data_IF_578649570079
#
_entry.id   IF_578649570079
#
_cell.length_a   1.000
_cell.length_b   1.000
_cell.length_c   1.000
_cell.angle_alpha   90.00
_cell.angle_beta   90.00
_cell.angle_gamma   90.00
#
_symmetry.space_group_name_H-M   'P 1'
#
loop_
_entity.id
_entity.type
_entity.pdbx_description
1 polymer ?
#
# COMPACT_ATOMS: atom_id res chain seq x y z
N UNK A 1 -31.50 9.65 -7.47
CA UNK A 1 -30.60 9.00 -6.74
C UNK A 1 -29.52 7.64 -8.01
N UNK A 2 -30.33 6.95 -8.26
CA UNK A 2 -30.00 5.69 -9.41
C UNK A 2 -28.55 6.48 -10.49
N UNK A 3 -28.24 7.37 -10.39
CA UNK A 3 -27.61 7.86 -11.48
C UNK A 3 -26.60 8.49 -10.45
N UNK A 4 -26.53 9.18 -9.36
CA UNK A 4 -25.61 9.65 -8.62
C UNK A 4 -24.51 8.09 -8.00
N UNK A 5 -25.39 6.72 -7.47
CA UNK A 5 -24.89 5.69 -7.37
C UNK A 5 -23.91 5.18 -8.47
N UNK A 6 -24.61 5.03 -9.58
CA UNK A 6 -23.93 4.78 -10.95
C UNK A 6 -22.30 5.30 -11.02
N UNK A 7 -22.77 6.66 -10.83
CA UNK A 7 -21.59 8.01 -10.90
C UNK A 7 -20.34 7.21 -9.58
N UNK A 8 -21.10 7.28 -8.88
CA UNK A 8 -20.07 6.70 -7.45
C UNK A 8 -19.22 5.79 -8.06
N UNK A 9 -20.17 4.32 -8.12
CA UNK A 9 -19.59 3.47 -8.36
C UNK A 9 -18.25 3.43 -9.55
N UNK A 10 -18.82 3.82 -10.77
CA UNK A 10 -17.80 3.95 -11.89
C UNK A 10 -16.41 4.85 -11.16
N UNK A 11 -16.72 5.88 -10.35
CA UNK A 11 -15.44 6.45 -9.88
C UNK A 11 -14.36 5.43 -9.43
N UNK A 12 -15.17 4.80 -8.31
CA UNK A 12 -14.45 4.24 -7.49
C UNK A 12 -13.64 2.86 -7.92
N UNK A 13 -14.73 2.55 -9.29
CA UNK A 13 -13.98 1.29 -9.83
C UNK A 13 -12.88 1.85 -10.77
N UNK A 14 -13.07 3.11 -11.26
CA UNK A 14 -11.81 3.71 -11.97
C UNK A 14 -10.66 3.98 -11.03
N UNK A 15 -10.53 4.53 -9.91
CA UNK A 15 -9.57 4.29 -8.53
C UNK A 15 -8.99 3.30 -8.32
N UNK A 16 -9.55 1.96 -8.79
CA UNK A 16 -8.82 1.11 -8.18
C UNK A 16 -7.36 0.66 -9.74
N UNK A 17 -6.23 0.83 -9.19
CA UNK A 17 -5.07 0.43 -9.78
C UNK A 17 -4.83 -0.69 -9.90
N UNK A 18 -3.54 -0.73 -10.92
CA UNK A 18 -3.85 -2.28 -10.87
C UNK A 18 -2.69 -2.43 -10.17
N UNK A 19 -2.97 -3.68 -9.76
CA UNK A 19 -2.32 -4.52 -8.90
C UNK A 19 -1.04 -4.76 -9.11
N UNK A 20 -0.14 -4.76 -8.15
CA UNK A 20 1.54 -4.98 -7.79
C UNK A 20 1.99 -5.68 -6.68
N UNK A 21 3.48 -5.93 -6.81
CA UNK A 21 3.65 -6.37 -5.29
C UNK A 21 4.50 -5.09 -4.32
N UNK A 22 3.65 -4.03 -4.94
CA UNK A 22 3.99 -2.59 -3.95
C UNK A 22 2.41 -2.33 -3.49
N UNK A 23 1.92 -2.50 -4.09
CA UNK A 23 0.80 -1.53 -3.59
C UNK A 23 -1.11 -2.48 -3.28
N UNK A 24 -0.10 -3.67 -2.26
CA UNK A 24 -1.20 -4.54 -2.74
C UNK A 24 -2.60 -3.97 -1.12
N UNK A 25 -2.21 -3.16 -0.41
CA UNK A 25 -2.96 -2.84 0.59
C UNK A 25 -3.63 -1.41 0.73
N UNK A 26 -2.95 -0.75 -0.16
CA UNK A 26 -4.10 -0.09 -1.35
C UNK A 26 -5.10 -0.50 -2.13
N UNK A 27 -4.76 -1.24 -2.61
CA UNK A 27 -5.24 -2.06 -3.88
C UNK A 27 -6.78 -2.92 -3.14
N UNK A 28 -6.33 -3.68 -2.11
CA UNK A 28 -7.36 -4.10 -1.04
C UNK A 28 -8.34 -3.61 -0.93
N UNK A 29 -7.80 -2.33 0.13
CA UNK A 29 -8.82 -1.03 0.85
C UNK A 29 -9.57 -0.75 -0.09
N UNK A 30 -9.50 -0.03 -1.56
CA UNK A 30 -9.92 0.56 -2.97
C UNK A 30 -11.70 -1.01 -3.08
N UNK A 31 -10.46 -1.86 -3.31
CA UNK A 31 -11.40 -2.87 -3.96
C UNK A 31 -13.06 -3.21 -2.59
N UNK A 32 -12.74 -3.47 -1.36
CA UNK A 32 -13.44 -3.62 -0.28
C UNK A 32 -14.24 -2.53 -0.17
N UNK A 33 -14.09 -1.26 -0.52
CA UNK A 33 -14.75 -0.07 -0.64
C UNK A 33 -15.96 -0.37 -1.94
N UNK A 34 -15.08 -0.41 -2.92
CA UNK A 34 -16.27 -0.66 -3.89
C UNK A 34 -17.39 -2.32 -3.14
N UNK A 35 -16.85 -2.97 -2.91
CA UNK A 35 -17.52 -4.34 -2.17
C UNK A 35 -18.86 -3.57 -1.13
N UNK A 36 -18.15 -3.01 -0.48
CA UNK A 36 -19.20 -2.00 0.33
C UNK A 36 -20.16 -1.39 -0.06
N UNK A 37 -19.64 -0.36 -1.14
CA UNK A 37 -20.79 0.02 -2.15
C UNK A 37 -21.98 -0.67 -3.06
N UNK A 38 -21.81 -2.07 -2.72
CA UNK A 38 -22.42 -2.69 -3.64
C UNK A 38 -22.92 -4.15 -2.63
N UNK A 39 -22.38 -3.70 -1.57
CA UNK A 39 -23.34 -4.29 -0.05
C UNK A 39 -22.42 -6.46 -0.47
N UNK A 40 -21.58 -6.08 -0.87
CA UNK A 40 -21.05 -7.39 -2.20
C UNK A 40 -19.54 -7.75 -0.99
N UNK A 41 -19.43 -7.20 0.35
CA UNK A 41 -18.33 -7.84 1.28
C UNK A 41 -18.33 -8.99 1.58
N UNK A 42 -19.46 -9.14 2.09
CA UNK A 42 -19.57 -10.23 3.07
C UNK A 42 -19.82 -11.73 2.51
N UNK A 43 -20.61 -11.55 1.09
CA UNK A 43 -20.70 -12.03 -0.16
C UNK A 43 -19.53 -12.53 -0.74
N UNK A 44 -18.16 -12.07 -1.16
CA UNK A 44 -17.42 -12.28 -1.65
C UNK A 44 -16.21 -12.71 -0.22
N UNK A 45 -15.84 -12.46 0.75
CA UNK A 45 -14.95 -12.59 1.58
C UNK A 45 -15.07 -13.73 2.72
N UNK A 46 -16.55 -13.97 3.28
CA UNK A 46 -16.46 -14.23 4.17
C UNK A 46 -16.48 -15.77 3.76
N UNK A 47 -16.26 -16.87 4.37
CA UNK A 47 -16.37 -18.03 4.44
C UNK A 47 -17.63 -18.95 3.50
N UNK A 48 -18.81 -18.44 3.91
CA UNK A 48 -20.10 -18.78 3.68
C UNK A 48 -21.08 -17.58 2.60
N UNK A 49 -20.28 -17.01 1.88
CA UNK A 49 -20.71 -15.84 1.66
C UNK A 49 -21.03 -16.42 0.16
N UNK A 50 -22.41 -15.77 -0.13
CA UNK A 50 -22.63 -16.54 -1.85
C UNK A 50 -22.91 -15.47 -2.73
N UNK A 51 -22.67 -15.20 -4.06
CA UNK A 51 -22.83 -14.34 -4.90
C UNK A 51 -24.10 -15.52 -6.07
N UNK A 52 -24.13 -14.31 -6.61
CA UNK A 52 -26.07 -14.51 -7.71
C UNK A 52 -24.58 -15.13 -8.89
N UNK A 53 -24.68 -15.55 -10.40
CA UNK A 53 -24.19 -15.60 -11.39
C UNK A 53 -23.73 -14.54 -11.70
N UNK A 54 -24.56 -13.24 -12.10
CA UNK A 54 -24.56 -12.22 -12.28
C UNK A 54 -23.68 -11.15 -11.52
N UNK A 55 -23.78 -11.39 -10.08
CA UNK A 55 -22.53 -10.69 -9.03
C UNK A 55 -20.87 -11.56 -9.31
N UNK A 56 -21.35 -12.68 -9.42
CA UNK A 56 -19.67 -13.66 -10.04
C UNK A 56 -19.21 -12.91 -10.98
N UNK A 57 -19.49 -12.88 -12.33
CA UNK A 57 -18.85 -12.25 -13.82
C UNK A 57 -18.46 -10.78 -13.22
N UNK A 58 -19.38 -9.94 -12.96
CA UNK A 58 -18.82 -9.16 -12.74
C UNK A 58 -17.97 -8.80 -11.76
N UNK A 59 -17.82 -9.39 -10.20
CA UNK A 59 -16.70 -9.38 -9.94
C UNK A 59 -15.31 -10.11 -10.00
N UNK A 60 -15.95 -11.21 -11.42
CA UNK A 60 -14.58 -11.28 -11.87
C UNK A 60 -14.09 -10.62 -12.77
N UNK A 61 -14.69 -9.75 -13.34
CA UNK A 61 -14.14 -8.81 -14.37
C UNK A 61 -13.36 -7.83 -14.18
N UNK A 62 -13.58 -7.46 -13.17
CA UNK A 62 -13.25 -6.30 -12.46
C UNK A 62 -11.88 -6.68 -11.69
N UNK A 63 -11.76 -7.74 -10.69
CA UNK A 63 -10.87 -8.80 -10.23
C UNK A 63 -9.94 -8.98 -11.08
N UNK A 64 -9.93 -9.64 -12.32
CA UNK A 64 -9.08 -9.78 -13.33
C UNK A 64 -8.64 -8.42 -14.07
N UNK A 65 -9.19 -7.50 -14.54
CA UNK A 65 -9.01 -6.37 -15.00
C UNK A 65 -8.07 -5.56 -14.57
N UNK A 66 -7.98 -5.81 -12.65
CA UNK A 66 -7.15 -5.10 -11.91
C UNK A 66 -5.99 -5.54 -11.86
N UNK A 67 -5.75 -6.61 -12.04
CA UNK A 67 -4.22 -7.33 -12.17
C UNK A 67 -2.93 -6.81 -13.24
N UNK A 68 -1.41 -6.70 -12.58
CA UNK A 68 -0.86 -6.72 -13.37
C UNK A 68 -0.90 -7.79 -14.14
N UNK A 69 0.21 -7.97 -15.34
CA UNK A 69 0.55 -9.47 -15.81
C UNK A 69 1.32 -10.85 -14.70
N UNK A 70 2.42 -9.76 -14.36
CA UNK A 70 3.25 -10.80 -13.25
C UNK A 70 1.92 -11.25 -12.08
N UNK A 71 0.91 -10.42 -11.62
CA UNK A 71 0.58 -10.92 -10.46
C UNK A 71 -0.95 -11.84 -11.30
N UNK A 72 -1.08 -11.32 -12.27
CA UNK A 72 -2.52 -12.27 -12.73
C UNK A 72 -1.59 -13.90 -13.27
N UNK A 73 -0.44 -13.67 -13.56
CA UNK A 73 0.16 -15.28 -13.85
C UNK A 73 0.23 -16.27 -12.34
N UNK A 74 0.50 -15.38 -11.54
CA UNK A 74 0.78 -16.10 -10.25
C UNK A 74 -0.58 -16.20 -9.50
N UNK A 75 -1.75 -15.77 -9.75
CA UNK A 75 -2.96 -15.99 -8.35
C UNK A 75 -4.64 -16.50 -10.16
N UNK A 76 -4.30 -16.23 -10.52
CA UNK A 76 -5.11 -16.84 -11.79
C UNK A 76 -4.87 -18.00 -12.55
N UNK A 77 -5.73 -19.29 -11.95
CA UNK A 77 -5.32 -20.75 -13.42
C UNK A 77 -6.86 -20.67 -13.46
N UNK A 78 -6.96 -21.99 -14.22
CA UNK A 78 -7.77 -23.16 -14.84
C UNK A 78 -9.07 -23.35 -13.67
N UNK A 79 -8.47 -23.43 -12.05
CA UNK A 79 -9.13 -24.17 -11.44
C UNK A 79 -10.19 -22.80 -11.12
N UNK A 80 -9.42 -21.96 -10.91
CA UNK A 80 -10.15 -20.61 -10.55
C UNK A 80 -10.68 -19.25 -10.86
N UNK A 81 -10.30 -19.67 -12.69
CA UNK A 81 -10.55 -18.44 -13.42
C UNK A 81 -12.27 -17.86 -13.59
N UNK A 82 -13.08 -19.12 -13.08
CA UNK A 82 -14.48 -18.65 -13.16
C UNK A 82 -15.34 -18.79 -11.70
N UNK A 83 -14.83 -18.65 -11.21
CA UNK A 83 -14.90 -18.15 -9.79
C UNK A 83 -14.18 -16.84 -8.90
N UNK A 84 -15.20 -15.86 -8.73
CA UNK A 84 -14.78 -14.59 -8.20
C UNK A 84 -14.31 -14.63 -6.79
N UNK A 85 -15.10 -15.81 -6.14
CA UNK A 85 -14.30 -15.81 -4.70
C UNK A 85 -13.07 -16.58 -4.35
N UNK A 86 -12.68 -17.57 -5.79
CA UNK A 86 -11.72 -18.27 -5.31
C UNK A 86 -10.36 -17.27 -5.95
N UNK A 87 -10.78 -16.34 -7.52
CA UNK A 87 -9.83 -15.18 -7.29
C UNK A 87 -9.19 -14.77 -6.33
N UNK A 88 -10.50 -13.54 -5.43
CA UNK A 88 -10.24 -12.98 -4.36
C UNK A 88 -9.18 -13.89 -3.26
N UNK A 89 -9.78 -15.11 -3.20
CA UNK A 89 -8.61 -15.77 -1.61
C UNK A 89 -7.53 -16.12 -2.19
N UNK A 90 -7.45 -16.38 -3.75
CA UNK A 90 -5.68 -16.56 -4.25
C UNK A 90 -4.92 -15.50 -4.22
N UNK A 91 -5.58 -14.24 -4.34
CA UNK A 91 -4.86 -12.78 -4.40
C UNK A 91 -4.43 -13.02 -3.04
N UNK A 92 -5.55 -12.73 -2.05
CA UNK A 92 -5.14 -12.63 -0.93
C UNK A 92 -4.27 -13.54 -0.13
N UNK A 93 -4.28 -15.02 -0.58
CA UNK A 93 -3.02 -15.85 -0.21
C UNK A 93 -1.54 -15.46 -0.83
N UNK A 94 -1.49 -15.39 -1.79
CA UNK A 94 -0.64 -14.59 -2.47
C UNK A 94 0.16 -13.48 -1.98
N UNK A 95 -0.25 -12.30 -1.85
CA UNK A 95 -0.51 -11.22 -0.65
C UNK A 95 0.39 -11.46 0.81
N UNK A 96 -0.81 -12.71 1.38
CA UNK A 96 -0.03 -12.89 2.80
C UNK A 96 1.07 -13.91 2.94
N UNK A 97 1.31 -14.47 2.26
CA UNK A 97 2.52 -15.42 2.10
C UNK A 97 3.70 -14.43 1.89
N UNK A 98 3.34 -13.19 0.86
CA UNK A 98 4.33 -12.40 -0.01
C UNK A 98 4.70 -11.28 1.25
N UNK A 99 3.96 -10.89 2.17
CA UNK A 99 3.58 -9.49 2.68
C UNK A 99 5.30 -9.30 3.70
N UNK A 100 5.51 -10.70 4.45
CA UNK A 100 6.97 -9.93 4.96
C UNK A 100 7.89 -9.67 3.91
N UNK A 101 7.75 -10.71 3.41
CA UNK A 101 9.24 -10.57 2.58
C UNK A 101 9.29 -9.01 1.74
N UNK A 102 8.35 -8.63 1.06
CA UNK A 102 7.83 -7.02 0.76
C UNK A 102 8.21 -6.37 1.39
N UNK A 103 7.63 -6.37 3.09
CA UNK A 103 8.07 -5.12 3.75
C UNK A 103 9.42 -5.12 4.34
N UNK A 104 9.89 -6.51 4.51
CA UNK A 104 11.30 -6.84 4.74
C UNK A 104 12.54 -5.77 3.54
N UNK A 105 11.72 -6.21 2.05
CA UNK A 105 12.35 -5.49 1.23
C UNK A 105 12.50 -3.64 1.22
N UNK A 106 11.28 -3.87 1.42
CA UNK A 106 11.13 -1.85 1.46
C UNK A 106 12.01 -1.27 2.82
N UNK A 107 11.40 -2.26 3.74
CA UNK A 107 12.58 -1.48 5.24
C UNK A 107 13.68 -1.72 5.29
N UNK A 108 14.13 -2.71 4.61
CA UNK A 108 15.80 -2.38 4.13
C UNK A 108 16.17 -1.40 3.50
N UNK A 109 15.81 -0.77 2.08
CA UNK A 109 15.46 0.58 1.91
C UNK A 109 16.06 1.43 2.93
N UNK A 110 15.11 1.82 3.52
CA UNK A 110 15.23 2.98 4.70
C UNK A 110 16.33 2.68 5.25
N UNK A 111 16.92 1.15 5.87
CA UNK A 111 18.29 1.02 6.39
C UNK A 111 19.08 1.20 5.69
N UNK A 112 19.37 0.75 4.61
CA UNK A 112 20.68 0.90 3.90
C UNK A 112 20.64 2.14 3.25
N UNK A 113 20.06 3.06 3.27
CA UNK A 113 20.11 4.50 2.54
C UNK A 113 21.16 5.48 3.24
N UNK A 114 22.05 5.77 2.84
CA UNK A 114 23.31 6.43 3.33
C UNK A 114 22.83 8.23 3.33
N UNK A 115 23.04 8.73 4.16
CA UNK A 115 23.15 10.79 3.72
C UNK A 115 24.39 10.81 2.48
N UNK A 116 24.32 11.85 1.58
CA UNK A 116 24.96 12.45 0.83
C UNK A 116 25.42 13.79 1.21
N UNK A 117 26.38 14.31 1.89
CA UNK A 117 26.66 15.65 1.88
C UNK A 117 26.78 16.34 0.48
N UNK A 118 26.99 15.21 -0.23
CA UNK A 118 27.51 16.52 -2.39
C UNK A 118 25.59 16.11 -2.44
N UNK A 119 24.20 15.72 -1.96
CA UNK A 119 23.59 15.52 -2.32
C UNK A 119 22.22 15.50 -1.29
N UNK A 120 22.19 16.63 -0.70
CA UNK A 120 21.12 16.79 0.67
C UNK A 120 19.14 16.78 -0.01
N UNK A 121 19.35 17.80 -1.37
CA UNK A 121 17.85 17.19 -1.64
C UNK A 121 17.37 15.82 -2.64
N UNK A 122 18.72 14.89 -2.82
CA UNK A 122 18.45 13.59 -3.44
C UNK A 122 18.35 12.53 -2.39
N UNK A 123 19.13 13.09 -1.33
CA UNK A 123 18.70 12.03 0.04
C UNK A 123 16.92 12.56 0.73
N UNK A 124 16.61 13.49 0.66
CA UNK A 124 15.39 13.99 1.12
C UNK A 124 14.34 13.30 0.25
N UNK A 125 14.36 13.42 -1.45
CA UNK A 125 13.55 12.81 -2.12
C UNK A 125 13.85 11.21 -2.17
N UNK A 126 14.62 10.85 -1.55
CA UNK A 126 14.69 8.99 -1.14
C UNK A 126 14.14 8.91 0.03
N UNK A 127 14.13 9.97 1.11
CA UNK A 127 13.33 9.64 2.49
C UNK A 127 12.01 9.51 1.90
N UNK A 128 11.26 10.82 1.48
CA UNK A 128 9.91 11.15 0.78
C UNK A 128 9.49 9.35 -0.03
N UNK A 129 10.26 9.27 -0.67
CA UNK A 129 9.67 8.17 -1.16
C UNK A 129 9.55 6.77 -0.67
N UNK A 130 10.62 6.63 0.45
CA UNK A 130 10.37 5.21 1.16
C UNK A 130 9.37 5.34 1.70
N UNK A 131 9.00 6.45 2.65
CA UNK A 131 7.91 6.73 3.36
C UNK A 131 6.61 6.50 2.46
N UNK A 132 6.66 7.19 1.24
CA UNK A 132 5.21 7.11 0.57
C UNK A 132 5.40 5.90 0.30
N UNK A 133 6.07 4.76 0.36
CA UNK A 133 6.11 3.43 -0.40
C UNK A 133 5.59 2.33 1.15
N UNK A 134 6.20 2.95 2.15
CA UNK A 134 5.71 2.10 3.59
C UNK A 134 4.09 2.02 3.58
N UNK A 135 3.87 3.32 3.40
CA UNK A 135 2.19 3.59 3.58
C UNK A 135 1.71 3.11 2.18
N UNK A 136 2.35 3.04 1.19
CA UNK A 136 1.71 1.79 -0.29
C UNK A 136 1.89 0.46 0.33
N UNK A 137 2.78 -0.17 1.13
CA UNK A 137 2.64 -1.78 1.30
C UNK A 137 2.23 -1.83 2.91
N UNK A 138 1.96 -0.67 3.57
CA UNK A 138 1.14 -1.09 4.74
C UNK A 138 1.78 -1.22 6.03
N UNK A 139 3.02 -0.59 6.12
CA UNK A 139 3.92 -0.26 6.92
C UNK A 139 3.92 0.53 7.92
N UNK A 140 2.95 0.58 8.71
CA UNK A 140 2.55 1.59 9.99
C UNK A 140 3.72 1.65 11.42
N UNK A 141 4.28 2.69 11.29
CA UNK A 141 5.40 3.15 11.86
C UNK A 141 5.02 4.53 12.64
N UNK A 142 5.20 4.53 14.27
CA UNK A 142 5.33 5.77 14.88
C UNK A 142 5.96 6.53 14.40
N UNK A 143 5.60 8.17 14.01
CA UNK A 143 6.44 9.16 13.10
C UNK A 143 7.53 9.65 13.93
N UNK A 144 7.84 9.71 14.99
CA UNK A 144 9.03 9.75 15.74
C UNK A 144 10.19 9.11 15.78
N UNK A 145 9.77 7.61 16.04
CA UNK A 145 10.29 6.32 15.39
C UNK A 145 11.02 6.62 14.12
N UNK A 146 10.23 6.49 12.98
CA UNK A 146 10.76 6.52 11.82
C UNK A 146 11.98 7.99 11.55
N UNK A 147 11.52 9.09 12.28
CA UNK A 147 11.96 10.29 12.50
C UNK A 147 13.53 10.05 13.00
N UNK A 148 13.58 9.31 13.97
CA UNK A 148 14.85 8.91 14.67
C UNK A 148 15.74 7.78 14.08
N UNK A 149 15.37 7.05 13.37
CA UNK A 149 16.01 6.01 11.95
C UNK A 149 16.52 7.02 10.85
N UNK A 150 15.51 8.08 10.93
CA UNK A 150 16.46 9.10 9.55
C UNK A 150 17.10 10.21 10.29
N UNK A 151 17.19 10.64 11.53
CA UNK A 151 18.88 11.18 12.17
C UNK A 151 19.61 10.78 12.20
N UNK A 152 19.45 9.23 12.87
CA UNK A 152 20.89 8.04 12.94
C UNK A 152 21.57 8.06 11.69
N UNK A 153 21.19 8.38 10.20
CA UNK A 153 22.21 8.73 9.25
C UNK A 153 22.75 9.53 9.15
N UNK A 154 22.21 10.97 9.47
CA UNK A 154 23.17 12.00 9.64
C UNK A 154 24.49 11.96 10.44
N UNK A 155 25.93 12.07 9.60
CA UNK A 155 27.25 12.60 9.98
C UNK A 155 27.14 13.28 11.92
N UNK A 156 28.12 13.68 12.31
CA UNK A 156 28.15 13.30 13.66
C UNK A 156 28.41 15.67 13.75
N UNK A 157 28.78 15.86 12.22
CA UNK A 157 28.68 17.19 11.90
C UNK A 157 27.59 18.04 12.13
N UNK A 158 26.59 16.75 12.32
CA UNK A 158 25.01 17.92 12.12
C UNK A 158 24.60 17.29 13.35
N UNK A 159 25.21 16.85 14.51
CA UNK A 159 24.52 16.42 16.04
C UNK A 159 24.09 17.75 16.62
N UNK A 160 24.14 19.11 15.96
CA UNK A 160 23.46 20.04 16.40
C UNK A 160 22.07 20.13 15.96
N UNK A 161 21.89 19.71 14.96
CA UNK A 161 20.41 19.79 14.26
C UNK A 161 19.68 18.68 14.78
N UNK A 162 20.55 17.78 15.25
CA UNK A 162 19.59 15.82 15.47
C UNK A 162 19.46 16.54 16.94
N UNK A 163 19.83 17.19 17.98
CA UNK A 163 19.69 17.63 19.14
C UNK A 163 18.30 19.04 19.00
N UNK A 164 18.64 19.59 18.02
CA UNK A 164 17.25 20.37 17.86
C UNK A 164 16.52 19.91 17.62
N UNK A 165 16.07 19.48 16.84
CA UNK A 165 15.00 18.40 16.18
C UNK A 165 14.28 17.67 17.43
N UNK A 166 15.23 16.43 18.14
CA UNK A 166 14.69 16.05 19.05
C UNK A 166 14.34 16.60 20.64
N UNK A 167 14.69 17.67 21.06
CA UNK A 167 14.52 18.63 21.88
C UNK A 167 13.74 19.73 21.86
N UNK A 168 12.75 19.57 20.75
CA UNK A 168 11.74 20.60 20.30
C UNK A 168 10.65 20.27 21.40
N UNK A 169 9.80 21.68 21.27
CA UNK A 169 8.50 21.32 21.84
C UNK A 169 7.30 20.96 21.03
N UNK A 170 8.02 20.81 19.82
CA UNK A 170 7.56 20.58 18.44
C UNK A 170 7.06 19.10 18.43
N UNK A 171 6.03 18.62 17.77
CA UNK A 171 5.90 16.82 17.61
C UNK A 171 7.09 16.58 16.47
N UNK A 172 7.34 15.40 17.23
CA UNK A 172 9.05 14.68 16.05
C UNK A 172 8.13 14.07 14.77
N UNK A 173 8.44 14.64 13.60
CA UNK A 173 7.91 14.17 12.35
C UNK A 173 8.66 14.13 11.47
N UNK A 174 8.83 13.04 10.80
CA UNK A 174 10.01 13.48 9.16
C UNK A 174 9.95 14.15 8.23
N UNK A 175 8.93 14.98 8.33
CA UNK A 175 8.44 15.73 7.65
C UNK A 175 9.63 17.34 7.88
N UNK A 176 8.85 17.85 9.26
CA UNK A 176 9.62 18.29 10.01
C UNK A 176 11.14 18.32 10.10
N UNK A 177 11.97 17.19 10.70
CA UNK A 177 12.87 17.06 10.54
C UNK A 177 13.95 16.79 9.21
N UNK A 178 12.84 16.97 8.06
CA UNK A 178 13.81 16.90 6.61
C UNK A 178 13.78 18.67 6.21
N UNK A 179 12.89 19.26 6.99
CA UNK A 179 12.98 20.88 6.35
C UNK A 179 14.23 21.41 7.10
N UNK A 180 14.50 20.56 8.28
CA UNK A 180 16.48 21.47 8.63
C UNK A 180 17.35 20.92 8.23
N UNK A 181 17.31 19.90 7.53
CA UNK A 181 18.40 19.77 6.77
C UNK A 181 18.88 20.49 5.33
#
# INVERSE_FOLDING_TARGET
MERLERTILKTVIEAISLLNLDNYSLWKNRVENMLNLQNLYDNLTKEEGTLTRSQDVQLRMILTSKLDLSIHANVIDHTNEKDARAIWKSISNYFASSQSSNWARVFKELLRLRFNTGDIPGFITSIKTILARFHKVGIDIPEDIVTYMILDKLPSALDNVVKRITHSEKEIKPELALEQL
#
